data_IF_482550750474
#
_entry.id   IF_482550750474
#
_cell.length_a   1.000
_cell.length_b   1.000
_cell.length_c   1.000
_cell.angle_alpha   90.00
_cell.angle_beta   90.00
_cell.angle_gamma   90.00
#
_symmetry.space_group_name_H-M   'P 1'
#
loop_
_entity.id
_entity.type
_entity.pdbx_description
1 polymer ?
#
# COMPACT_ATOMS: atom_id res chain seq x y z
N UNK A 1 -114.15 -32.76 3.08
CA UNK A 1 -113.10 -32.60 4.01
C UNK A 1 -111.41 -32.86 3.02
N UNK A 2 -110.93 -31.50 2.77
CA UNK A 2 -109.53 -30.95 2.81
C UNK A 2 -108.27 -31.53 2.78
N UNK A 3 -107.86 -31.72 1.37
CA UNK A 3 -106.84 -30.62 1.34
C UNK A 3 -106.31 -30.03 -0.09
N UNK A 4 -106.65 -29.24 -1.16
CA UNK A 4 -105.69 -28.14 -0.85
C UNK A 4 -103.89 -28.45 -1.17
N UNK A 5 -103.27 -28.23 -2.16
CA UNK A 5 -103.24 -27.24 -3.74
C UNK A 5 -102.23 -27.89 -4.48
N UNK A 6 -102.07 -27.49 -5.69
CA UNK A 6 -101.31 -26.89 -6.44
C UNK A 6 -100.06 -26.64 -6.55
N UNK A 7 -99.18 -26.83 -7.82
CA UNK A 7 -99.81 -26.74 -9.27
C UNK A 7 -98.20 -26.33 -10.05
N UNK A 8 -98.38 -26.98 -11.44
CA UNK A 8 -97.68 -26.62 -12.25
C UNK A 8 -96.42 -26.71 -12.23
N UNK A 9 -95.45 -26.24 -13.43
CA UNK A 9 -95.43 -26.29 -14.62
C UNK A 9 -93.79 -27.54 -15.31
N UNK A 10 -93.83 -27.93 -16.48
CA UNK A 10 -92.26 -27.45 -17.55
C UNK A 10 -91.24 -27.71 -17.57
N UNK A 11 -90.76 -28.83 -18.02
CA UNK A 11 -89.48 -29.12 -18.31
C UNK A 11 -89.11 -28.62 -19.93
N UNK A 12 -87.98 -27.77 -19.70
CA UNK A 12 -87.70 -27.22 -21.29
C UNK A 12 -86.46 -27.00 -20.64
N UNK A 13 -85.45 -27.84 -21.82
CA UNK A 13 -84.15 -27.13 -22.74
C UNK A 13 -82.98 -26.03 -22.40
N UNK A 14 -81.75 -26.84 -22.14
CA UNK A 14 -80.42 -26.03 -22.68
C UNK A 14 -80.03 -26.49 -23.45
N UNK A 15 -79.47 -26.57 -24.92
CA UNK A 15 -78.50 -25.87 -25.71
C UNK A 15 -77.19 -25.93 -24.88
N UNK A 16 -76.28 -25.95 -25.53
CA UNK A 16 -74.82 -26.00 -26.17
C UNK A 16 -74.32 -25.11 -25.86
N UNK A 17 -72.56 -25.27 -25.49
CA UNK A 17 -71.99 -23.88 -24.96
C UNK A 17 -70.55 -24.13 -26.07
N UNK A 18 -70.62 -23.17 -26.93
CA UNK A 18 -69.09 -23.43 -27.46
C UNK A 18 -68.03 -22.86 -26.78
N UNK A 19 -66.89 -23.26 -27.20
CA UNK A 19 -65.31 -23.20 -26.62
C UNK A 19 -64.90 -21.74 -27.10
N UNK A 20 -64.36 -21.04 -25.79
CA UNK A 20 -63.68 -19.52 -25.89
C UNK A 20 -61.74 -20.02 -25.71
N UNK A 21 -61.07 -19.76 -26.65
CA UNK A 21 -60.00 -19.45 -26.40
C UNK A 21 -59.44 -18.57 -25.54
N UNK A 22 -58.98 -18.38 -24.72
CA UNK A 22 -57.83 -17.68 -23.77
C UNK A 22 -56.57 -17.22 -23.94
N UNK A 23 -55.98 -16.11 -25.08
CA UNK A 23 -54.40 -16.42 -25.18
C UNK A 23 -53.75 -15.95 -23.79
N UNK A 24 -52.87 -16.65 -23.64
CA UNK A 24 -51.94 -16.69 -22.52
C UNK A 24 -51.17 -15.22 -22.69
N UNK A 25 -51.26 -14.61 -22.17
CA UNK A 25 -50.28 -13.45 -21.89
C UNK A 25 -49.28 -13.68 -21.00
N UNK A 26 -47.92 -13.61 -21.75
CA UNK A 26 -46.51 -14.15 -20.38
C UNK A 26 -46.70 -12.58 -19.70
N UNK A 27 -46.78 -12.37 -18.69
CA UNK A 27 -46.28 -11.40 -17.61
C UNK A 27 -45.11 -11.73 -17.56
N UNK A 28 -44.73 -10.27 -18.34
CA UNK A 28 -43.14 -9.90 -18.33
C UNK A 28 -43.16 -9.53 -16.67
N UNK A 29 -41.70 -10.58 -15.78
CA UNK A 29 -41.63 -9.62 -14.33
C UNK A 29 -40.91 -8.75 -14.47
N UNK A 30 -41.54 -7.43 -14.59
CA UNK A 30 -41.16 -6.73 -14.23
C UNK A 30 -40.24 -6.55 -12.90
N UNK A 31 -38.88 -7.17 -12.70
CA UNK A 31 -37.91 -6.88 -11.81
C UNK A 31 -36.96 -7.91 -11.74
N UNK A 32 -36.08 -7.59 -13.03
CA UNK A 32 -35.23 -8.17 -12.97
C UNK A 32 -34.30 -6.98 -12.61
N UNK A 33 -34.22 -7.04 -11.25
CA UNK A 33 -32.82 -6.52 -10.61
C UNK A 33 -32.06 -6.03 -11.46
N UNK A 34 -31.03 -5.06 -11.82
CA UNK A 34 -29.67 -5.69 -12.96
C UNK A 34 -28.88 -6.55 -11.59
N UNK A 35 -27.96 -7.33 -12.56
CA UNK A 35 -27.51 -7.90 -11.71
C UNK A 35 -26.86 -7.18 -10.66
N UNK A 36 -26.92 -6.64 -9.45
CA UNK A 36 -26.18 -6.03 -8.35
C UNK A 36 -24.59 -7.00 -8.57
N UNK A 37 -23.34 -6.31 -8.66
CA UNK A 37 -22.20 -6.75 -8.63
C UNK A 37 -21.38 -6.43 -7.34
N UNK A 38 -22.22 -5.75 -6.62
CA UNK A 38 -21.74 -4.77 -5.22
C UNK A 38 -22.59 -4.82 -4.21
N UNK A 39 -22.76 -4.43 -2.95
CA UNK A 39 -23.75 -4.12 -2.29
C UNK A 39 -23.41 -2.73 -1.90
N UNK A 40 -24.76 -1.87 -2.66
CA UNK A 40 -25.10 -0.63 -2.48
C UNK A 40 -24.37 -0.02 -1.46
N UNK A 41 -24.01 1.22 -1.59
CA UNK A 41 -23.03 2.32 -0.87
C UNK A 41 -22.27 1.40 -0.07
N UNK A 42 -21.83 0.15 0.07
CA UNK A 42 -20.62 -0.35 1.08
C UNK A 42 -19.13 0.44 0.53
N UNK A 43 -18.65 0.67 0.92
CA UNK A 43 -16.85 0.99 0.87
C UNK A 43 -16.57 -0.24 0.73
N UNK A 44 -15.45 -0.56 -0.40
CA UNK A 44 -14.70 -1.80 -0.20
C UNK A 44 -13.12 -1.35 -0.39
N UNK A 45 -12.20 -1.89 -0.20
CA UNK A 45 -11.06 -1.94 -0.67
C UNK A 45 -10.61 -1.88 -2.15
N UNK A 46 -9.52 -1.35 -2.60
CA UNK A 46 -9.07 -1.17 -3.88
C UNK A 46 -7.99 -0.38 -3.74
N UNK A 47 -6.88 -1.29 -4.97
CA UNK A 47 -5.64 -0.74 -4.69
C UNK A 47 -5.02 -0.13 -6.49
N UNK A 48 -4.59 1.16 -6.13
CA UNK A 48 -3.79 2.31 -6.93
C UNK A 48 -3.48 1.10 -8.48
N UNK A 49 -3.11 1.25 -9.67
CA UNK A 49 -2.31 1.01 -10.33
C UNK A 49 -0.75 1.04 -9.78
N UNK A 50 -0.34 2.40 -9.11
CA UNK A 50 0.74 2.17 -8.49
C UNK A 50 1.14 1.56 -7.01
N UNK A 51 0.07 0.74 -6.80
CA UNK A 51 0.12 0.13 -5.41
C UNK A 51 -0.19 0.47 -4.13
N UNK A 52 -0.70 2.26 -4.22
CA UNK A 52 -1.40 2.95 -3.22
C UNK A 52 -2.63 1.84 -2.90
N UNK A 53 -2.79 2.14 -1.65
CA UNK A 53 -3.67 1.59 -1.09
C UNK A 53 -4.25 2.39 -1.01
N UNK A 54 -6.40 1.78 -1.10
CA UNK A 54 -7.29 2.86 -1.29
C UNK A 54 -8.70 2.41 -0.93
N UNK A 55 -9.65 3.40 -0.94
CA UNK A 55 -11.19 2.71 -1.02
C UNK A 55 -12.00 2.91 -1.95
N UNK A 56 -13.21 2.21 -2.68
CA UNK A 56 -14.12 2.76 -3.50
C UNK A 56 -15.39 2.35 -2.78
N UNK A 57 -16.56 2.91 -3.34
CA UNK A 57 -18.16 2.73 -3.06
C UNK A 57 -18.75 2.41 -3.67
N UNK A 58 -19.42 1.19 -3.29
CA UNK A 58 -20.74 0.54 -4.39
C UNK A 58 -21.57 2.08 -4.47
N UNK A 59 -21.70 1.91 -6.19
CA UNK A 59 -22.89 2.77 -6.26
C UNK A 59 -24.06 2.30 -6.19
N UNK A 60 -25.20 3.58 -5.46
CA UNK A 60 -26.27 3.24 -4.83
C UNK A 60 -27.63 1.99 -5.84
N UNK A 61 -26.87 1.85 -6.98
CA UNK A 61 -27.75 1.01 -7.56
C UNK A 61 -26.94 -0.88 -7.66
N UNK A 62 -26.26 -0.61 -6.84
CA UNK A 62 -25.24 -1.91 -6.76
C UNK A 62 -24.19 -2.07 -8.30
N UNK A 63 -24.50 -1.50 -9.24
CA UNK A 63 -24.25 -2.09 -11.00
C UNK A 63 -22.70 -1.50 -11.21
N UNK A 64 -22.27 -0.79 -10.45
CA UNK A 64 -20.41 -0.26 -10.49
C UNK A 64 -20.03 0.11 -8.68
N UNK A 65 -18.67 0.25 -9.24
CA UNK A 65 -18.08 0.52 -8.06
C UNK A 65 -17.94 2.22 -7.95
N UNK A 66 -17.46 3.28 -7.49
CA UNK A 66 -16.63 4.55 -7.83
C UNK A 66 -15.01 4.92 -8.21
N UNK A 67 -14.70 5.61 -7.99
CA UNK A 67 -13.12 6.05 -8.06
C UNK A 67 -12.93 4.88 -7.09
N UNK A 68 -11.31 4.38 -6.77
CA UNK A 68 -10.38 4.35 -5.73
C UNK A 68 -9.76 5.56 -5.84
N UNK A 69 -10.04 5.94 -4.20
CA UNK A 69 -9.10 7.09 -4.09
C UNK A 69 -8.36 6.76 -2.94
N UNK A 70 -6.86 6.77 -3.15
CA UNK A 70 -6.55 8.51 -3.52
C UNK A 70 -6.51 8.45 -4.81
N UNK A 71 -6.39 7.31 -5.42
CA UNK A 71 -6.06 7.04 -7.08
C UNK A 71 -5.68 8.20 -8.10
N UNK A 72 -4.80 8.30 -8.68
CA UNK A 72 -4.91 9.63 -9.66
C UNK A 72 -5.83 8.96 -10.56
N UNK A 73 -6.29 9.45 -11.38
CA UNK A 73 -7.31 8.95 -12.81
C UNK A 73 -7.17 7.78 -13.49
N UNK A 74 -5.54 7.85 -13.80
CA UNK A 74 -4.92 7.44 -14.68
C UNK A 74 -4.00 5.88 -13.99
N UNK A 75 -4.33 5.81 -12.66
CA UNK A 75 -3.83 4.98 -11.96
C UNK A 75 -5.13 4.03 -11.24
N UNK A 76 -6.76 4.56 -11.43
CA UNK A 76 -7.72 4.04 -10.82
C UNK A 76 -7.93 2.61 -12.07
N UNK A 77 -8.22 1.40 -11.19
CA UNK A 77 -8.29 0.48 -11.77
C UNK A 77 -9.98 0.13 -11.98
N UNK A 78 -10.54 1.20 -13.77
CA UNK A 78 -11.38 0.49 -13.97
C UNK A 78 -11.60 -0.62 -14.91
N UNK A 79 -12.59 -1.24 -14.90
CA UNK A 79 -12.85 -2.26 -15.62
C UNK A 79 -13.53 -2.07 -16.22
N UNK A 80 -13.19 -2.32 -18.10
CA UNK A 80 -12.98 -3.48 -18.94
C UNK A 80 -11.28 -2.73 -19.14
N UNK A 81 -10.27 -4.31 -18.73
CA UNK A 81 -9.02 -4.04 -19.09
C UNK A 81 -9.09 -4.04 -20.53
N UNK A 82 -8.28 -2.32 -21.04
CA UNK A 82 -7.86 -2.39 -22.30
C UNK A 82 -7.31 -3.77 -22.29
N UNK A 83 -6.68 -4.43 -23.61
CA UNK A 83 -5.65 -5.35 -23.92
C UNK A 83 -4.47 -4.96 -23.31
N UNK A 84 -4.26 -5.94 -22.72
CA UNK A 84 -2.40 -5.70 -21.96
C UNK A 84 -1.55 -6.12 -22.69
N UNK A 85 -0.74 -5.05 -22.87
CA UNK A 85 0.46 -5.09 -23.65
C UNK A 85 1.46 -5.25 -23.24
N UNK A 86 1.48 -6.34 -21.93
CA UNK A 86 2.89 -6.85 -21.39
C UNK A 86 3.33 -5.90 -20.64
N UNK A 87 3.44 -4.66 -20.91
CA UNK A 87 4.33 -3.20 -20.36
C UNK A 87 4.45 -3.08 -19.19
N UNK A 88 3.24 -3.62 -18.38
CA UNK A 88 2.58 -3.31 -16.84
C UNK A 88 2.08 -4.46 -16.19
N UNK A 89 2.81 -4.43 -14.38
CA UNK A 89 2.14 -5.72 -13.66
C UNK A 89 0.68 -5.75 -13.62
N UNK A 90 0.11 -6.89 -13.63
CA UNK A 90 -1.65 -7.18 -14.30
C UNK A 90 -2.22 -6.49 -12.56
N UNK A 91 -3.25 -5.84 -12.86
CA UNK A 91 -4.17 -5.48 -11.84
C UNK A 91 -4.21 -7.27 -11.51
N UNK A 92 -4.52 -7.58 -10.33
CA UNK A 92 -5.43 -8.93 -9.72
C UNK A 92 -6.71 -8.57 -9.71
N UNK A 93 -7.47 -9.68 -9.08
CA UNK A 93 -8.78 -9.20 -8.99
C UNK A 93 -9.10 -8.65 -7.64
N UNK A 94 -7.95 -9.51 -6.39
CA UNK A 94 -7.35 -8.66 -5.37
C UNK A 94 -7.21 -7.32 -5.49
N UNK A 95 -6.49 -6.64 -6.52
CA UNK A 95 -6.55 -5.07 -6.25
C UNK A 95 -7.89 -4.89 -6.79
N UNK A 96 -8.28 -4.80 -7.86
CA UNK A 96 -9.44 -4.80 -8.49
C UNK A 96 -10.76 -4.03 -7.65
N UNK A 97 -10.49 -4.72 -6.13
CA UNK A 97 -11.74 -4.61 -4.80
C UNK A 97 -12.87 -5.15 -5.44
N UNK A 98 -13.70 -6.44 -4.93
CA UNK A 98 -14.83 -7.17 -4.51
C UNK A 98 -15.36 -6.69 -3.45
N UNK A 99 -16.63 -6.83 -2.73
CA UNK A 99 -17.11 -7.09 -1.89
C UNK A 99 -16.82 -7.84 -1.21
N UNK A 100 -15.49 -8.24 -0.82
CA UNK A 100 -14.98 -9.26 0.18
C UNK A 100 -13.63 -8.42 1.05
N UNK A 101 -13.54 -8.62 2.12
CA UNK A 101 -12.74 -7.97 3.44
C UNK A 101 -11.56 -7.52 2.36
N UNK A 102 -10.57 -6.58 2.67
CA UNK A 102 -9.19 -6.48 2.82
C UNK A 102 -8.59 -7.68 2.61
N UNK A 103 -8.05 -8.09 1.28
CA UNK A 103 -7.18 -9.24 1.35
C UNK A 103 -6.08 -9.18 2.81
N UNK A 104 -6.04 -10.25 3.60
CA UNK A 104 -5.31 -10.31 4.27
C UNK A 104 -4.03 -10.31 4.41
N UNK A 105 -3.08 -9.39 5.13
CA UNK A 105 -1.62 -9.17 5.12
C UNK A 105 -0.76 -10.34 4.16
N UNK A 106 -0.34 -10.67 3.24
CA UNK A 106 0.40 -11.92 3.09
C UNK A 106 2.07 -11.62 2.45
N UNK A 107 2.80 -12.38 3.32
CA UNK A 107 4.41 -11.94 3.15
C UNK A 107 4.65 -12.73 2.14
N UNK A 108 5.34 -12.47 0.69
CA UNK A 108 6.23 -12.66 -0.13
C UNK A 108 4.99 -12.68 -1.62
N UNK A 109 4.06 -11.47 -1.43
CA UNK A 109 3.52 -11.20 -2.53
C UNK A 109 3.87 -10.21 -3.47
N UNK A 110 4.85 -9.25 -2.81
CA UNK A 110 5.42 -7.75 -3.42
C UNK A 110 5.03 -6.88 -2.89
N UNK A 111 3.88 -7.35 -1.96
CA UNK A 111 2.60 -5.79 -1.89
C UNK A 111 2.71 -5.26 -0.49
N UNK A 112 3.75 -4.66 0.48
CA UNK A 112 3.68 -4.25 1.38
C UNK A 112 2.36 -3.94 2.26
N UNK A 113 1.94 -4.57 2.72
CA UNK A 113 0.62 -4.14 3.61
C UNK A 113 0.35 -3.66 5.22
N UNK A 114 -0.67 -3.94 5.59
CA UNK A 114 -0.51 -2.87 6.65
C UNK A 114 -0.06 -4.05 8.07
N UNK A 115 1.33 -4.15 8.52
CA UNK A 115 2.06 -4.72 9.58
C UNK A 115 3.75 -5.54 9.38
N UNK A 116 3.62 -5.41 7.57
CA UNK A 116 4.77 -5.86 7.13
C UNK A 116 5.78 -4.11 6.62
N UNK A 117 6.79 -4.58 7.44
CA UNK A 117 8.00 -3.96 7.35
C UNK A 117 8.59 -3.76 5.68
N UNK A 118 8.78 -4.85 4.82
CA UNK A 118 9.09 -4.91 3.77
C UNK A 118 8.31 -6.27 2.59
N UNK A 119 8.18 -6.30 1.83
CA UNK A 119 7.80 -7.60 0.90
C UNK A 119 8.92 -7.49 -0.25
N UNK A 120 9.69 -8.32 -0.02
CA UNK A 120 10.26 -8.27 -2.09
C UNK A 120 9.80 -9.38 -2.68
N UNK A 121 9.11 -10.05 -2.05
CA UNK A 121 8.35 -11.13 -3.15
C UNK A 121 9.13 -12.92 -2.45
N UNK A 122 10.34 -12.63 -2.25
CA UNK A 122 11.16 -13.91 -1.71
C UNK A 122 10.82 -14.18 0.01
N UNK A 123 11.96 -15.35 -0.27
CA UNK A 123 12.28 -16.05 1.59
C UNK A 123 13.30 -16.34 1.70
N UNK A 124 14.41 -15.06 1.06
CA UNK A 124 16.05 -15.15 1.44
C UNK A 124 15.90 -14.17 2.54
N UNK A 125 16.63 -15.14 3.17
CA UNK A 125 17.48 -14.35 4.60
C UNK A 125 18.14 -13.56 4.53
N UNK A 126 18.51 -12.32 5.24
CA UNK A 126 19.77 -11.34 5.15
C UNK A 126 19.54 -10.20 3.93
N UNK A 127 19.09 -10.43 2.87
CA UNK A 127 18.52 -9.49 1.77
C UNK A 127 18.25 -8.29 2.27
N UNK A 128 17.28 -7.85 3.19
CA UNK A 128 16.57 -6.67 3.85
C UNK A 128 15.43 -7.07 3.98
N UNK A 129 14.57 -8.52 3.54
CA UNK A 129 13.45 -8.68 3.73
C UNK A 129 13.26 -10.01 4.04
N UNK A 130 12.82 -10.47 5.46
CA UNK A 130 12.71 -12.07 5.93
C UNK A 130 10.91 -11.82 7.27
N UNK A 131 10.12 -12.86 6.03
CA UNK A 131 8.76 -12.67 6.95
C UNK A 131 8.38 -11.84 7.26
N UNK A 132 8.66 -10.47 5.92
CA UNK A 132 7.70 -9.16 5.94
C UNK A 132 8.16 -8.69 7.23
N UNK A 133 9.83 -8.89 7.87
CA UNK A 133 10.64 -7.43 8.52
C UNK A 133 11.91 -7.65 8.36
N UNK A 134 12.06 -6.44 8.74
CA UNK A 134 13.78 -5.72 7.89
C UNK A 134 14.31 -6.83 8.97
N UNK A 135 15.87 -7.53 8.34
CA UNK A 135 16.63 -8.04 8.85
C UNK A 135 17.85 -7.72 8.57
N UNK A 136 17.98 -6.37 8.06
CA UNK A 136 19.41 -5.88 8.29
C UNK A 136 20.51 -6.13 6.84
N UNK A 137 21.87 -5.43 6.62
CA UNK A 137 22.68 -5.44 5.60
C UNK A 137 22.26 -5.80 3.74
N UNK A 138 21.13 -5.26 4.22
CA UNK A 138 20.59 -5.51 2.62
C UNK A 138 21.29 -4.91 1.34
N UNK A 139 21.79 -5.42 0.44
CA UNK A 139 22.90 -4.69 -0.66
C UNK A 139 21.76 -3.68 -0.78
N UNK A 140 20.89 -3.65 -1.32
CA UNK A 140 19.95 -2.27 -1.51
C UNK A 140 20.21 -1.46 -1.29
N UNK A 141 20.54 -1.15 0.28
CA UNK A 141 20.90 -0.09 1.20
C UNK A 141 22.45 0.94 0.71
N UNK A 142 23.14 0.07 -0.31
CA UNK A 142 23.89 0.62 -0.63
C UNK A 142 24.44 1.68 -1.91
N UNK A 143 22.78 1.32 -2.69
CA UNK A 143 22.59 2.53 -3.70
C UNK A 143 21.29 3.08 -3.51
N UNK A 144 21.61 4.17 -4.49
CA UNK A 144 19.76 4.33 -4.34
C UNK A 144 18.52 3.73 -5.30
N UNK A 145 17.60 3.18 -5.18
CA UNK A 145 16.51 4.30 -3.60
C UNK A 145 17.01 4.07 -2.55
N UNK A 146 17.72 2.83 -2.15
CA UNK A 146 17.82 2.28 -1.48
C UNK A 146 17.03 0.99 -0.32
N UNK A 147 17.33 0.60 0.63
CA UNK A 147 16.59 -0.01 0.96
C UNK A 147 15.11 0.00 1.87
N UNK A 148 14.19 -0.46 0.78
CA UNK A 148 12.47 0.18 1.85
C UNK A 148 12.10 -0.08 2.88
N UNK A 149 11.58 0.64 3.42
CA UNK A 149 11.45 0.18 4.92
C UNK A 149 9.89 1.18 5.27
N UNK A 150 8.91 0.49 5.52
CA UNK A 150 7.63 0.63 5.75
C UNK A 150 7.09 0.74 6.97
N UNK A 151 6.82 2.12 7.57
CA UNK A 151 6.48 2.38 9.07
C UNK A 151 5.29 2.54 9.53
N UNK A 152 4.12 1.35 10.05
CA UNK A 152 3.05 1.44 10.30
C UNK A 152 2.53 2.27 11.80
N UNK A 153 2.95 2.11 12.59
CA UNK A 153 2.79 2.08 13.89
C UNK A 153 3.93 2.61 14.81
N UNK A 154 3.85 3.20 16.25
CA UNK A 154 5.10 3.95 16.90
C UNK A 154 5.46 3.09 17.47
N UNK A 155 5.83 1.46 17.03
CA UNK A 155 6.35 0.82 17.25
C UNK A 155 7.96 1.00 16.95
N UNK A 156 9.34 0.92 17.81
CA UNK A 156 10.36 1.64 17.43
C UNK A 156 10.91 0.18 16.18
N UNK A 157 11.20 0.02 15.06
CA UNK A 157 12.03 -0.47 14.47
C UNK A 157 13.76 -0.28 14.79
N UNK A 158 14.34 -1.35 14.95
CA UNK A 158 15.82 -1.63 14.45
C UNK A 158 15.92 -2.13 13.65
N UNK A 159 16.92 -1.24 13.20
CA UNK A 159 17.49 -2.41 11.72
C UNK A 159 19.43 -2.48 12.03
N UNK A 160 19.83 -3.58 11.83
CA UNK A 160 21.19 -3.42 12.51
C UNK A 160 21.77 -3.00 10.62
N UNK A 161 22.96 -2.50 11.08
CA UNK A 161 23.69 -2.05 10.10
C UNK A 161 25.36 -2.09 9.99
N UNK A 162 25.89 -2.08 8.60
CA UNK A 162 27.46 -1.95 8.72
C UNK A 162 28.02 -1.31 7.16
N UNK A 163 29.06 0.33 7.89
CA UNK A 163 29.60 0.67 6.76
C UNK A 163 31.07 0.37 6.94
N UNK A 164 31.30 -0.04 5.26
CA UNK A 164 32.79 -0.86 5.49
C UNK A 164 33.18 -0.39 4.32
N UNK A 165 33.75 -1.03 3.83
CA UNK A 165 34.63 -0.78 2.60
C UNK A 165 35.40 0.87 2.09
N UNK A 166 35.55 1.13 0.59
CA UNK A 166 36.41 2.23 0.59
C UNK A 166 35.67 3.35 -0.55
N UNK A 167 34.34 2.64 -1.12
CA UNK A 167 33.55 3.36 -2.11
C UNK A 167 32.77 4.71 -1.03
N UNK A 168 32.84 6.21 -1.69
CA UNK A 168 32.11 7.08 -1.15
C UNK A 168 30.96 6.89 -1.76
N UNK A 169 29.26 6.51 -2.07
CA UNK A 169 28.30 6.34 -2.57
C UNK A 169 27.91 8.04 -2.80
N UNK A 170 27.72 8.55 -1.29
CA UNK A 170 27.18 9.62 -1.21
C UNK A 170 27.73 10.42 -0.43
N UNK A 171 27.96 12.11 -0.68
CA UNK A 171 28.09 13.20 0.14
C UNK A 171 27.06 14.00 0.37
N UNK A 172 26.83 14.36 1.29
CA UNK A 172 26.07 15.31 2.22
C UNK A 172 25.99 16.99 1.51
N UNK A 173 25.20 17.61 1.05
CA UNK A 173 25.15 18.89 0.73
C UNK A 173 24.01 19.35 1.43
N UNK A 174 23.98 20.35 1.96
CA UNK A 174 25.11 21.02 2.48
C UNK A 174 25.89 20.14 3.29
N UNK A 175 27.22 20.73 3.71
CA UNK A 175 28.22 19.94 4.60
C UNK A 175 27.17 20.09 6.12
N UNK A 176 27.38 18.84 6.77
CA UNK A 176 26.69 18.33 8.02
C UNK A 176 27.49 19.13 9.03
N UNK A 177 27.30 19.88 9.92
CA UNK A 177 28.26 20.58 10.57
C UNK A 177 29.71 20.54 10.23
N UNK A 178 29.64 20.65 8.77
CA UNK A 178 31.19 20.85 7.80
C UNK A 178 31.90 19.98 7.82
N UNK A 179 30.51 18.61 7.57
CA UNK A 179 30.94 17.67 7.16
C UNK A 179 30.35 16.79 5.74
N UNK A 180 30.89 16.06 4.93
CA UNK A 180 30.34 15.96 3.79
C UNK A 180 30.47 14.23 3.63
N UNK A 181 30.78 13.20 4.79
CA UNK A 181 30.75 12.36 4.31
C UNK A 181 32.32 11.41 4.90
N UNK A 182 31.91 10.29 4.80
CA UNK A 182 33.49 9.71 4.80
C UNK A 182 33.87 8.99 3.08
N UNK A 183 35.19 8.09 3.49
CA UNK A 183 35.09 7.21 1.55
C UNK A 183 35.09 6.45 2.08
N UNK A 184 34.29 5.88 3.25
CA UNK A 184 33.45 4.74 3.39
C UNK A 184 31.87 4.73 2.95
N UNK A 185 31.51 3.17 2.45
CA UNK A 185 30.35 2.94 2.13
C UNK A 185 29.00 3.61 2.81
N UNK A 186 28.41 4.36 2.61
CA UNK A 186 27.26 4.62 2.90
C UNK A 186 26.12 3.72 2.84
N UNK A 187 24.79 4.13 3.81
CA UNK A 187 23.86 3.25 3.77
C UNK A 187 22.69 4.06 4.35
N UNK A 188 21.54 3.77 2.81
CA UNK A 188 20.30 4.56 2.47
C UNK A 188 19.38 3.44 2.74
N UNK A 189 18.31 4.14 3.45
CA UNK A 189 17.26 3.56 3.88
C UNK A 189 15.78 4.42 3.25
N UNK A 190 14.49 3.97 2.15
CA UNK A 190 13.99 4.59 1.58
C UNK A 190 12.80 4.51 2.70
N UNK A 191 12.66 4.94 3.87
CA UNK A 191 11.63 5.28 4.71
C UNK A 191 10.00 5.66 4.07
N UNK A 192 9.28 5.20 4.81
CA UNK A 192 7.84 5.21 4.22
C UNK A 192 6.74 5.19 5.55
N UNK A 193 6.42 6.26 5.91
CA UNK A 193 5.76 6.32 7.05
C UNK A 193 4.06 6.07 6.50
N UNK A 194 3.25 5.29 7.06
CA UNK A 194 1.85 4.91 6.83
C UNK A 194 0.72 6.33 7.57
N UNK A 195 1.56 6.69 8.73
CA UNK A 195 1.10 7.88 9.43
C UNK A 195 1.66 9.21 9.29
N UNK A 196 0.97 10.33 9.45
CA UNK A 196 1.63 12.03 9.60
C UNK A 196 2.16 11.47 11.39
N UNK A 197 3.27 12.39 11.53
CA UNK A 197 3.35 12.41 12.93
C UNK A 197 5.07 13.16 12.94
N UNK A 198 6.11 12.57 13.83
CA UNK A 198 7.05 13.31 13.62
C UNK A 198 7.69 12.08 13.42
N UNK A 199 8.80 11.89 12.79
CA UNK A 199 9.90 10.58 12.66
C UNK A 199 11.33 10.91 13.67
N UNK A 200 11.45 9.81 14.75
CA UNK A 200 12.86 10.07 15.41
C UNK A 200 13.57 8.99 14.97
N UNK A 201 14.50 9.70 14.44
CA UNK A 201 15.56 8.99 13.63
C UNK A 201 17.07 8.83 14.61
N UNK A 202 17.96 7.28 15.06
CA UNK A 202 18.68 7.58 15.89
C UNK A 202 19.95 6.48 15.61
N UNK A 203 20.47 6.18 15.79
CA UNK A 203 21.94 5.38 15.54
C UNK A 203 22.22 5.06 17.11
N UNK A 204 22.44 3.74 17.03
CA UNK A 204 23.12 3.28 18.48
C UNK A 204 24.13 2.49 18.45
N UNK A 205 24.71 2.25 19.51
CA UNK A 205 26.18 0.65 19.26
C UNK A 205 27.35 0.95 18.06
N UNK A 206 27.21 2.33 17.79
CA UNK A 206 28.07 2.82 16.89
C UNK A 206 29.16 2.45 17.61
N UNK A 207 31.03 2.02 16.90
CA UNK A 207 31.52 1.51 17.43
C UNK A 207 32.69 2.75 16.50
N UNK A 208 32.04 3.84 15.69
CA UNK A 208 33.22 5.03 14.68
C UNK A 208 31.77 6.08 15.05
N UNK A 209 32.59 7.06 14.31
CA UNK A 209 32.05 8.17 14.66
C UNK A 209 31.46 8.49 12.81
N UNK A 210 30.10 8.01 13.50
CA UNK A 210 29.15 8.35 12.53
C UNK A 210 28.10 9.81 12.59
N UNK A 211 27.44 10.08 11.35
CA UNK A 211 26.40 11.00 11.22
C UNK A 211 25.37 10.70 10.23
N UNK A 212 23.91 11.41 10.49
CA UNK A 212 22.79 10.89 10.07
C UNK A 212 22.75 11.90 8.92
N UNK A 213 21.85 12.02 8.00
CA UNK A 213 21.26 13.12 7.52
C UNK A 213 19.88 12.32 6.31
N UNK A 214 18.84 13.15 6.45
CA UNK A 214 17.49 12.77 5.27
C UNK A 214 17.16 13.74 4.09
N UNK A 215 16.86 13.28 3.37
CA UNK A 215 16.37 14.07 2.03
C UNK A 215 15.33 13.29 1.63
N UNK A 216 14.35 14.20 0.77
CA UNK A 216 13.21 13.87 0.21
C UNK A 216 13.94 12.94 -0.82
N UNK A 217 14.63 13.04 -1.46
CA UNK A 217 15.16 12.05 -2.98
C UNK A 217 16.53 11.72 -2.75
N UNK A 218 16.57 10.45 -3.65
CA UNK A 218 17.65 9.95 -3.57
C UNK A 218 17.96 8.88 -5.17
N UNK A 219 18.63 9.92 -5.98
CA UNK A 219 19.24 9.45 -7.39
C UNK A 219 19.78 8.83 -8.13
N UNK A 220 20.31 8.16 -7.91
CA UNK A 220 21.38 6.81 -8.29
C UNK A 220 21.89 7.49 -9.59
N UNK A 221 21.46 8.16 -10.72
CA UNK A 221 21.56 8.93 -11.96
C UNK A 221 23.14 10.11 -11.50
N UNK A 222 22.59 10.79 -10.22
CA UNK A 222 22.67 11.56 -9.62
C UNK A 222 24.49 11.61 -9.36
N UNK A 223 24.87 10.81 -9.09
CA UNK A 223 26.27 10.33 -8.68
C UNK A 223 27.44 10.91 -9.72
N UNK A 224 28.11 11.77 -9.44
CA UNK A 224 28.75 11.64 -8.31
C UNK A 224 28.28 13.21 -7.25
N UNK A 225 27.09 13.95 -8.05
CA UNK A 225 26.69 14.70 -7.09
C UNK A 225 26.08 14.59 -6.12
N UNK A 226 26.47 15.27 -5.16
CA UNK A 226 25.79 15.54 -3.16
C UNK A 226 24.41 15.41 -3.25
N UNK A 227 24.27 14.56 -2.10
CA UNK A 227 22.29 14.37 -1.32
C UNK A 227 22.48 15.92 -1.35
N UNK A 228 21.08 16.37 -1.50
CA UNK A 228 20.78 17.61 -0.72
C UNK A 228 19.62 17.48 0.50
N UNK A 229 19.75 17.42 1.68
CA UNK A 229 19.44 16.89 2.37
C UNK A 229 18.92 18.12 3.24
N UNK A 230 18.02 17.50 3.86
CA UNK A 230 17.07 18.78 4.34
C UNK A 230 17.17 18.87 5.96
N UNK A 231 17.75 18.05 6.80
CA UNK A 231 17.96 17.85 7.71
C UNK A 231 19.48 16.90 7.86
N UNK A 232 19.83 16.86 9.12
CA UNK A 232 21.34 16.21 9.57
C UNK A 232 21.33 15.98 11.12
N UNK A 233 22.30 14.88 11.73
CA UNK A 233 22.92 15.48 13.06
C UNK A 233 24.49 14.73 12.81
N UNK A 234 24.97 15.75 13.55
CA UNK A 234 26.08 14.85 13.95
C UNK A 234 26.50 15.41 15.48
N UNK A 235 25.87 15.22 16.72
CA UNK A 235 25.75 15.56 17.92
C UNK A 235 27.19 15.24 18.82
N UNK A 236 27.73 13.62 18.08
CA UNK A 236 28.67 13.09 18.99
C UNK A 236 30.11 13.38 18.01
N UNK A 237 30.65 13.75 18.47
CA UNK A 237 31.79 14.30 17.49
C UNK A 237 32.91 13.03 17.87
N UNK A 238 32.55 11.94 17.73
CA UNK A 238 33.43 10.92 18.34
C UNK A 238 32.29 9.47 18.34
N UNK A 239 32.46 8.51 18.91
CA UNK A 239 32.37 7.06 18.66
C UNK A 239 31.03 6.75 19.99
N UNK A 240 29.88 6.79 18.84
CA UNK A 240 28.59 7.47 19.54
C UNK A 240 27.43 7.54 18.76
N UNK A 241 26.37 7.22 19.67
CA UNK A 241 25.02 7.39 18.84
C UNK A 241 24.50 8.78 18.23
N UNK A 242 23.78 9.23 17.09
CA UNK A 242 23.32 9.90 16.66
C UNK A 242 21.98 10.31 16.59
N UNK A 243 21.05 11.76 16.78
CA UNK A 243 19.88 11.37 16.92
C UNK A 243 19.05 12.62 15.81
N UNK A 244 17.92 12.60 15.06
CA UNK A 244 17.31 13.54 14.56
C UNK A 244 15.95 13.13 14.72
N UNK A 245 15.33 14.36 14.36
CA UNK A 245 13.60 14.34 14.07
C UNK A 245 13.41 15.29 13.10
N UNK A 246 12.41 14.66 11.98
CA UNK A 246 12.17 15.18 11.22
C UNK A 246 10.19 15.01 10.77
N UNK A 247 9.74 15.83 10.57
CA UNK A 247 8.36 15.94 10.46
C UNK A 247 8.03 14.47 8.85
N UNK A 248 7.11 13.73 9.39
CA UNK A 248 6.57 12.49 8.62
C UNK A 248 5.25 12.72 8.07
N UNK A 249 5.32 12.63 6.72
CA UNK A 249 3.84 13.03 6.30
C UNK A 249 3.73 11.18 5.71
N UNK A 250 2.24 11.08 5.70
CA UNK A 250 1.68 9.41 5.61
C UNK A 250 2.17 9.31 3.92
N UNK A 251 2.33 7.81 3.82
CA UNK A 251 2.58 7.93 2.12
C UNK A 251 3.56 8.45 1.84
N UNK A 252 4.44 9.44 2.45
CA UNK A 252 5.87 10.26 1.57
C UNK A 252 7.07 9.16 2.32
N UNK A 253 7.73 8.87 0.80
CA UNK A 253 9.12 8.24 1.47
C UNK A 253 10.11 9.14 1.42
N UNK A 254 11.12 9.17 2.47
CA UNK A 254 11.85 10.28 2.89
C UNK A 254 13.14 8.95 2.84
N UNK A 255 14.89 9.59 2.47
CA UNK A 255 15.03 8.94 2.61
C UNK A 255 16.42 9.09 3.50
N UNK A 256 17.13 8.13 4.93
CA UNK A 256 17.59 8.53 5.34
C UNK A 256 19.11 7.78 4.93
N UNK A 257 20.06 8.40 5.41
CA UNK A 257 21.14 8.31 4.97
C UNK A 257 22.30 7.98 6.51
N UNK A 258 23.32 6.97 6.92
CA UNK A 258 24.02 6.52 7.67
C UNK A 258 25.37 6.44 6.80
N UNK A 259 26.16 7.48 7.61
CA UNK A 259 27.51 7.42 7.03
C UNK A 259 28.62 7.51 8.29
N UNK A 260 30.36 7.67 7.72
CA UNK A 260 30.75 7.71 8.44
C UNK A 260 31.47 9.67 8.67
N UNK A 261 31.80 9.75 9.74
CA UNK A 261 32.23 10.78 10.18
C UNK A 261 33.83 11.03 9.34
N UNK A 262 34.17 11.62 8.91
CA UNK A 262 35.82 12.07 8.66
C UNK A 262 36.40 11.09 7.40
N UNK A 263 37.79 10.77 7.83
CA UNK A 263 38.63 9.93 6.95
C UNK A 263 38.16 8.88 6.07
N UNK A 264 37.66 7.90 7.57
CA UNK A 264 37.42 6.28 7.35
C UNK A 264 36.62 5.91 8.49
N UNK A 265 35.68 6.70 8.58
CA UNK A 265 34.25 6.25 9.77
C UNK A 265 33.85 4.99 9.21
N UNK A 266 33.93 3.84 10.06
CA UNK A 266 33.94 2.65 9.59
C UNK A 266 33.49 1.70 10.85
N UNK A 267 32.46 0.65 10.84
CA UNK A 267 31.85 -0.40 11.97
C UNK A 267 30.59 -0.03 11.93
N UNK A 268 30.07 -1.29 12.70
CA UNK A 268 28.56 -1.67 12.88
C UNK A 268 27.69 -0.77 13.78
N UNK A 269 26.47 -0.39 13.83
CA UNK A 269 25.47 0.37 14.09
C UNK A 269 24.22 -0.05 13.89
N UNK A 270 23.46 0.47 14.98
CA UNK A 270 21.50 -0.17 14.95
C UNK A 270 21.11 1.40 14.43
N UNK A 271 20.19 1.31 13.38
CA UNK A 271 19.89 2.61 13.60
C UNK A 271 18.27 2.53 13.87
N UNK A 272 17.38 2.60 14.58
CA UNK A 272 15.96 3.01 15.45
C UNK A 272 15.35 4.15 14.79
N UNK A 273 14.20 3.80 14.22
CA UNK A 273 13.20 4.18 13.42
C UNK A 273 12.21 4.45 14.37
N UNK A 274 11.18 5.46 14.75
CA UNK A 274 10.10 5.61 15.67
C UNK A 274 9.52 7.01 15.44
N UNK A 275 8.32 6.28 14.63
CA UNK A 275 7.23 7.57 14.68
C UNK A 275 6.12 7.68 15.62
N UNK A 276 6.44 9.23 15.80
CA UNK A 276 5.44 9.15 16.80
C UNK A 276 4.61 10.52 16.74
#
# INVERSE_FOLDING_TARGET
MTSARALLAAVALALAGASAFAPLGCSASADAKPDRICTPDKEVFCRCRDRAEGSKVCNADGSAYSKCEPCETDDNPEIPLEEDDGSRPPITPRDAGGDGPAPKPSCGDKIVQQGEQCDDGNATAADGCNACKIDGEAASAKTCPGMPVHLWDAVPLAIAGTIGGSTNNFSASPSCNGLTGSTTQDRVYAVTPHVAGTLKIATSGANFNNFIYVADTCDATAYPAPIKHTACANASSGVGGETLSVPATADKTIYVFVDGAGGTGSGNYTLTLTLQ
#
